data_IF_375489588356
#
_entry.id   IF_375489588356
#
_cell.length_a   1.000
_cell.length_b   1.000
_cell.length_c   1.000
_cell.angle_alpha   90.00
_cell.angle_beta   90.00
_cell.angle_gamma   90.00
#
_symmetry.space_group_name_H-M   'P 1'
#
loop_
_entity.id
_entity.type
_entity.pdbx_description
1 polymer ?
#
# COMPACT_ATOMS: atom_id res chain seq x y z
N UNK A 1 0.16 -17.36 -30.83
CA UNK A 1 0.84 -16.55 -30.77
C UNK A 1 0.11 -15.04 -30.36
N UNK A 2 0.11 -15.01 -29.35
CA UNK A 2 -0.75 -13.78 -28.63
C UNK A 2 0.31 -12.31 -28.73
N UNK A 3 -0.19 -11.58 -29.52
CA UNK A 3 0.02 -10.49 -29.36
C UNK A 3 -0.99 -9.30 -28.67
N UNK A 4 -0.53 -8.98 -27.63
CA UNK A 4 -1.95 -7.64 -26.71
C UNK A 4 -0.78 -6.95 -25.92
N UNK A 5 -1.77 -5.94 -25.93
CA UNK A 5 -0.96 -4.87 -24.86
C UNK A 5 -2.09 -4.38 -23.53
N UNK A 6 -1.52 -4.56 -22.42
CA UNK A 6 -2.94 -4.65 -21.60
C UNK A 6 -2.16 -2.92 -20.73
N UNK A 7 -2.91 -2.04 -21.26
CA UNK A 7 -3.00 -0.73 -20.86
C UNK A 7 -3.47 -0.84 -19.40
N UNK A 8 -2.75 -1.20 -18.12
CA UNK A 8 -2.90 -1.48 -16.84
C UNK A 8 -2.98 0.02 -16.95
N UNK A 9 -1.73 0.95 -16.20
CA UNK A 9 -1.87 2.21 -15.78
C UNK A 9 -1.89 2.86 -16.91
N UNK A 10 -1.96 4.26 -16.60
CA UNK A 10 -1.53 5.69 -17.58
C UNK A 10 -0.19 6.30 -17.46
N UNK A 11 0.20 5.54 -16.53
CA UNK A 11 1.77 6.10 -16.34
C UNK A 11 2.59 4.88 -16.24
N UNK A 12 2.14 3.36 -16.87
CA UNK A 12 2.77 2.28 -17.33
C UNK A 12 2.42 1.41 -18.60
N UNK A 13 3.07 0.85 -19.54
CA UNK A 13 2.70 -0.07 -20.15
C UNK A 13 3.59 -1.21 -20.30
N UNK A 14 3.04 -1.88 -20.30
CA UNK A 14 3.42 -3.66 -20.82
C UNK A 14 2.90 -4.01 -21.94
N UNK A 15 4.22 -4.35 -23.06
CA UNK A 15 3.81 -4.79 -24.57
C UNK A 15 4.16 -6.06 -24.70
N UNK A 16 3.37 -7.35 -25.00
CA UNK A 16 3.67 -8.69 -25.19
C UNK A 16 3.84 -8.67 -26.81
N UNK A 17 5.19 -9.08 -26.91
CA UNK A 17 5.51 -9.81 -28.23
C UNK A 17 5.74 -11.05 -28.45
N UNK A 18 5.16 -11.93 -28.89
CA UNK A 18 5.51 -13.50 -29.36
C UNK A 18 7.00 -13.77 -30.26
N UNK A 19 7.81 -12.64 -30.09
CA UNK A 19 9.49 -12.79 -30.55
C UNK A 19 10.19 -12.09 -29.48
N UNK A 20 9.56 -11.38 -29.29
CA UNK A 20 10.93 -10.08 -28.17
C UNK A 20 10.54 -10.16 -26.74
N UNK A 21 9.30 -10.59 -26.57
CA UNK A 21 9.11 -10.88 -24.67
C UNK A 21 8.35 -9.81 -24.36
N UNK A 22 8.90 -9.40 -23.11
CA UNK A 22 7.53 -8.25 -21.98
C UNK A 22 8.69 -7.47 -22.56
N UNK A 23 7.62 -5.96 -22.94
CA UNK A 23 8.52 -4.80 -23.10
C UNK A 23 7.34 -3.63 -21.92
N UNK A 24 8.45 -3.12 -21.14
CA UNK A 24 7.96 -2.09 -20.16
C UNK A 24 8.04 -0.82 -20.34
N UNK A 25 7.21 -0.11 -20.82
CA UNK A 25 7.69 1.64 -20.37
C UNK A 25 6.86 2.13 -19.57
N UNK A 26 7.36 3.40 -18.65
CA UNK A 26 7.33 3.86 -17.61
C UNK A 26 7.38 5.57 -17.91
N UNK A 27 5.76 6.34 -17.57
CA UNK A 27 6.38 7.68 -17.42
C UNK A 27 7.36 7.92 -16.32
N UNK A 28 7.88 9.05 -17.00
CA UNK A 28 9.10 9.36 -16.53
C UNK A 28 9.09 10.91 -16.09
N UNK A 29 9.75 11.38 -15.16
CA UNK A 29 10.01 12.93 -14.86
C UNK A 29 11.33 13.19 -15.37
N UNK A 30 11.47 14.30 -15.93
CA UNK A 30 12.52 15.06 -16.51
C UNK A 30 13.81 14.65 -16.13
N UNK A 31 14.11 15.28 -14.19
CA UNK A 31 14.56 14.77 -13.28
C UNK A 31 13.27 15.28 -11.88
N UNK A 32 13.94 14.30 -11.18
CA UNK A 32 13.33 14.20 -9.62
C UNK A 32 13.53 15.23 -8.98
N UNK A 33 12.73 16.25 -8.37
CA UNK A 33 13.43 16.99 -7.25
C UNK A 33 12.43 17.30 -5.91
N UNK A 34 12.98 17.29 -5.00
CA UNK A 34 11.99 17.77 -3.59
C UNK A 34 11.58 18.33 -3.69
N UNK A 35 10.25 18.27 -3.12
CA UNK A 35 9.15 19.73 -2.94
C UNK A 35 9.12 20.51 -1.95
N UNK A 36 9.98 20.39 -0.94
CA UNK A 36 9.89 21.05 0.54
C UNK A 36 11.23 21.58 0.71
N UNK A 37 11.34 22.05 2.04
CA UNK A 37 12.52 22.16 2.79
C UNK A 37 13.26 20.80 3.26
N UNK A 38 14.65 21.04 2.97
CA UNK A 38 15.81 19.79 3.21
C UNK A 38 15.41 19.52 4.89
N UNK A 39 14.94 18.17 5.05
CA UNK A 39 14.90 17.72 6.25
C UNK A 39 13.20 17.81 6.75
N UNK A 40 12.50 18.33 5.82
CA UNK A 40 10.62 18.16 5.84
C UNK A 40 10.39 16.68 5.79
N UNK A 41 9.34 16.49 6.64
CA UNK A 41 8.82 15.43 5.61
C UNK A 41 7.35 15.26 6.55
N UNK A 42 6.41 14.99 5.10
CA UNK A 42 4.84 14.59 5.34
C UNK A 42 5.01 13.19 5.04
N UNK A 43 3.76 13.07 5.28
CA UNK A 43 2.88 11.31 5.01
C UNK A 43 1.53 11.82 5.03
N UNK A 44 0.88 11.33 4.45
CA UNK A 44 0.19 11.78 3.70
C UNK A 44 -1.18 10.11 4.48
N UNK A 45 -2.26 9.91 5.05
CA UNK A 45 -2.73 9.16 5.68
C UNK A 45 -4.41 9.10 5.14
N UNK A 46 -4.69 8.16 3.94
CA UNK A 46 -5.48 7.95 3.62
C UNK A 46 -6.57 7.02 4.73
N UNK A 47 -7.22 7.87 5.42
CA UNK A 47 -7.91 6.98 6.79
C UNK A 47 -9.46 6.13 6.62
N UNK A 48 -9.40 4.97 6.41
CA UNK A 48 -10.73 4.87 5.85
C UNK A 48 -11.41 4.05 7.44
N UNK A 49 -12.09 4.79 8.22
CA UNK A 49 -12.05 3.82 9.65
C UNK A 49 -12.53 2.57 9.54
N UNK A 50 -13.61 2.44 8.99
CA UNK A 50 -14.53 1.45 8.60
C UNK A 50 -15.06 1.19 10.00
N UNK A 51 -15.34 -0.87 9.79
CA UNK A 51 -15.48 -1.41 11.62
C UNK A 51 -14.14 -1.27 12.03
N UNK A 52 -13.20 -1.35 11.85
CA UNK A 52 -11.66 -1.61 12.56
C UNK A 52 -11.82 -0.18 13.64
N UNK A 53 -12.59 1.31 13.26
CA UNK A 53 -12.94 2.45 14.30
C UNK A 53 -14.17 2.29 14.69
N UNK A 54 -15.01 2.45 14.05
CA UNK A 54 -16.86 2.20 14.93
C UNK A 54 -16.72 0.82 16.13
N UNK A 55 -15.97 0.32 15.49
CA UNK A 55 -16.42 -1.16 16.79
C UNK A 55 -15.05 -1.18 17.34
N UNK A 56 -14.06 -0.73 17.21
CA UNK A 56 -12.62 -0.91 18.04
C UNK A 56 -11.81 0.40 18.81
N UNK A 57 -12.47 1.62 17.89
CA UNK A 57 -11.59 2.63 17.69
C UNK A 57 -10.55 3.13 17.37
N UNK A 58 -9.67 1.81 16.38
CA UNK A 58 -8.14 1.87 16.14
C UNK A 58 -7.60 2.91 14.89
N UNK A 59 -7.93 3.80 14.98
CA UNK A 59 -8.16 4.78 13.80
C UNK A 59 -7.37 5.71 14.91
N UNK A 60 -8.50 6.00 15.84
CA UNK A 60 -8.76 7.04 16.78
C UNK A 60 -7.11 6.47 17.71
N UNK A 61 -6.86 5.39 17.74
CA UNK A 61 -5.35 4.96 18.69
C UNK A 61 -4.39 5.14 17.90
N UNK A 62 -4.12 5.07 16.61
CA UNK A 62 -3.25 5.32 16.12
C UNK A 62 -3.06 7.05 15.85
N UNK A 63 -3.72 7.48 15.03
CA UNK A 63 -3.94 8.96 15.20
C UNK A 63 -3.58 9.48 17.09
N UNK A 64 -3.49 9.10 18.03
CA UNK A 64 -2.59 9.26 19.68
C UNK A 64 -1.74 9.02 19.09
N UNK A 65 -1.10 7.96 18.81
CA UNK A 65 0.06 7.63 18.46
C UNK A 65 1.14 8.73 17.33
N UNK A 66 0.18 8.67 16.76
CA UNK A 66 1.04 9.96 15.70
C UNK A 66 1.34 11.24 16.67
N UNK A 67 0.12 11.70 17.11
CA UNK A 67 0.62 12.83 18.10
C UNK A 67 1.62 12.69 18.82
N UNK A 68 1.54 11.73 19.74
CA UNK A 68 2.44 11.17 20.41
C UNK A 68 4.22 10.81 19.91
N UNK A 69 4.18 10.65 18.68
CA UNK A 69 5.58 10.52 18.23
C UNK A 69 6.19 12.14 17.34
N UNK A 70 5.36 12.79 16.67
CA UNK A 70 5.57 13.91 16.26
C UNK A 70 5.71 15.16 16.88
N UNK A 71 6.79 15.39 16.94
CA UNK A 71 7.68 16.43 18.35
C UNK A 71 7.68 17.88 17.60
N UNK A 72 7.86 17.68 16.65
CA UNK A 72 8.59 19.14 15.71
C UNK A 72 7.71 19.51 14.42
N UNK A 73 7.80 20.62 14.02
CA UNK A 73 7.12 20.98 12.66
C UNK A 73 8.11 20.19 11.47
N UNK A 74 8.63 20.04 11.78
CA UNK A 74 9.74 19.34 10.13
C UNK A 74 8.82 17.87 9.65
N UNK A 75 7.92 16.73 11.06
CA UNK A 75 7.34 16.00 10.48
C UNK A 75 5.84 16.44 10.50
N UNK A 76 5.17 15.74 9.43
CA UNK A 76 3.34 16.13 9.62
C UNK A 76 2.90 14.41 9.31
N UNK A 77 1.49 14.64 9.81
CA UNK A 77 0.98 13.67 9.01
C UNK A 77 -0.15 14.30 8.85
N UNK A 78 -0.46 14.01 7.20
CA UNK A 78 -1.78 15.06 7.10
C UNK A 78 -2.87 13.81 6.81
N UNK A 79 -3.65 13.61 7.36
CA UNK A 79 -4.85 12.60 7.38
C UNK A 79 -6.14 13.44 6.71
N UNK A 80 -6.48 12.21 6.16
CA UNK A 80 -8.01 12.28 5.93
C UNK A 80 -8.75 11.06 6.39
N UNK A 81 -10.05 11.47 7.30
CA UNK A 81 -11.07 10.68 7.67
C UNK A 81 -12.10 10.47 7.19
N UNK A 82 -12.66 9.24 7.04
CA UNK A 82 -14.13 9.02 6.90
C UNK A 82 -14.55 7.49 6.58
N UNK A 83 -15.56 7.33 6.34
CA UNK A 83 -16.21 5.46 6.09
C UNK A 83 -15.94 4.53 7.25
N UNK A 84 -16.11 5.75 8.21
CA UNK A 84 -16.60 4.88 9.60
C UNK A 84 -18.07 5.06 10.28
N UNK A 85 -18.96 4.55 10.67
CA UNK A 85 -20.18 4.46 11.27
C UNK A 85 -20.22 5.54 12.41
N UNK A 86 -18.95 5.09 13.55
CA UNK A 86 -18.59 5.87 14.55
C UNK A 86 -17.08 6.01 14.58
N UNK A 87 -17.24 7.50 15.56
CA UNK A 87 -15.87 7.80 16.16
C UNK A 87 -15.38 8.13 17.25
N UNK A 88 -14.13 7.52 17.76
CA UNK A 88 -14.10 8.03 19.40
C UNK A 88 -14.29 9.33 19.92
N UNK A 89 -14.38 9.94 20.88
CA UNK A 89 -14.81 11.44 21.51
C UNK A 89 -13.56 12.26 20.98
N UNK A 90 -12.58 11.68 20.97
CA UNK A 90 -11.65 11.88 21.44
C UNK A 90 -10.95 13.40 20.87
N UNK A 91 -11.26 13.25 19.19
CA UNK A 91 -10.23 14.24 18.49
C UNK A 91 -11.49 15.37 17.87
N UNK A 92 -13.15 15.16 18.51
CA UNK A 92 -13.92 15.68 17.13
C UNK A 92 -13.92 15.28 16.06
N UNK A 93 -13.86 14.29 15.67
CA UNK A 93 -14.09 13.21 14.31
C UNK A 93 -15.73 12.72 14.07
N UNK A 94 -15.98 12.77 13.20
CA UNK A 94 -17.25 12.58 12.96
C UNK A 94 -17.89 11.78 11.74
N UNK A 95 -18.78 10.97 11.66
CA UNK A 95 -18.91 9.78 10.99
C UNK A 95 -19.51 10.54 10.26
N UNK A 96 -20.08 11.65 10.20
CA UNK A 96 -21.02 12.35 9.25
C UNK A 96 -20.35 13.11 8.17
N UNK A 97 -19.26 13.36 8.36
CA UNK A 97 -18.39 14.21 7.79
C UNK A 97 -17.55 13.72 6.98
N UNK A 98 -16.53 13.95 5.96
CA UNK A 98 -15.12 13.39 5.57
C UNK A 98 -14.32 14.76 6.39
N UNK A 99 -13.01 14.38 7.17
CA UNK A 99 -12.81 15.97 7.68
C UNK A 99 -11.23 15.23 7.19
N UNK A 100 -10.31 16.31 7.16
CA UNK A 100 -8.92 16.73 6.98
C UNK A 100 -8.03 17.19 7.83
N UNK A 101 -7.18 16.51 8.90
CA UNK A 101 -6.51 16.80 9.36
C UNK A 101 -5.19 16.65 9.50
N UNK A 102 -4.50 17.57 10.00
CA UNK A 102 -2.93 17.72 10.29
C UNK A 102 -1.75 17.52 11.75
N UNK A 103 -1.55 16.54 11.97
CA UNK A 103 -0.53 15.87 13.25
C UNK A 103 0.71 16.86 12.93
N UNK A 104 1.84 17.55 13.55
CA UNK A 104 2.61 17.88 13.68
C UNK A 104 2.60 18.81 15.42
N UNK A 105 4.23 18.92 15.89
CA UNK A 105 4.40 19.32 16.80
C UNK A 105 3.42 19.25 18.18
N UNK A 106 3.49 17.83 18.50
CA UNK A 106 2.67 16.96 19.32
C UNK A 106 0.88 17.40 19.19
N UNK A 107 0.58 17.52 18.53
CA UNK A 107 -0.94 18.18 18.26
C UNK A 107 -1.68 18.36 17.27
N UNK A 108 -2.96 17.89 17.22
CA UNK A 108 -3.47 17.76 15.97
C UNK A 108 -4.70 19.06 15.72
N UNK A 109 -4.58 19.38 14.37
CA UNK A 109 -5.48 20.35 13.29
C UNK A 109 -6.54 20.27 12.76
N UNK A 110 -8.02 20.31 13.14
CA UNK A 110 -9.04 20.28 12.08
C UNK A 110 -8.24 21.35 10.64
N UNK A 111 -8.28 20.90 9.80
CA UNK A 111 -8.28 21.86 8.44
C UNK A 111 -9.11 22.06 7.60
N UNK A 112 -10.26 20.94 7.40
CA UNK A 112 -10.74 21.21 6.22
C UNK A 112 -12.17 20.21 6.89
N UNK A 113 -13.57 20.50 6.78
CA UNK A 113 -14.62 19.40 7.09
C UNK A 113 -15.43 19.92 5.92
N UNK A 114 -15.82 18.34 5.22
CA UNK A 114 -16.89 18.20 3.88
C UNK A 114 -18.09 17.58 4.28
N UNK A 115 -19.16 17.25 3.54
CA UNK A 115 -20.37 15.89 3.93
C UNK A 115 -19.40 15.03 3.28
N UNK A 116 -20.14 13.73 4.22
CA UNK A 116 -19.37 12.55 4.37
C UNK A 116 -19.12 11.91 2.30
N UNK A 117 -18.33 11.53 1.82
CA UNK A 117 -18.12 10.74 0.95
C UNK A 117 -17.57 9.65 0.70
N UNK A 118 -17.88 9.12 -0.42
CA UNK A 118 -16.98 7.44 -0.55
C UNK A 118 -15.75 7.45 -0.59
N UNK A 119 -15.30 7.28 0.85
CA UNK A 119 -14.13 6.51 0.79
C UNK A 119 -13.57 5.08 -0.13
N UNK A 120 -13.93 4.44 -0.55
CA UNK A 120 -13.60 4.05 -2.21
C UNK A 120 -13.75 4.72 -3.37
N UNK A 121 -13.74 5.19 -3.41
CA UNK A 121 -13.77 6.57 -4.42
C UNK A 121 -12.52 7.03 -5.35
N UNK A 122 -12.01 7.11 -6.60
CA UNK A 122 -10.79 7.50 -6.85
C UNK A 122 -11.01 8.93 -6.90
N UNK A 123 -11.42 9.90 -7.12
CA UNK A 123 -11.69 11.39 -7.45
C UNK A 123 -11.83 12.08 -5.95
N UNK A 124 -12.08 11.15 -4.56
CA UNK A 124 -11.84 11.22 -3.21
C UNK A 124 -10.46 11.15 -2.98
N UNK A 125 -9.67 10.10 -3.41
CA UNK A 125 -8.02 9.73 -3.53
C UNK A 125 -7.45 10.98 -4.11
N UNK A 126 -7.93 11.76 -5.54
CA UNK A 126 -7.26 12.81 -5.58
C UNK A 126 -7.85 13.69 -5.37
N UNK A 127 -8.70 14.43 -4.87
CA UNK A 127 -9.01 15.48 -3.98
C UNK A 127 -8.09 15.54 -2.91
N UNK A 128 -8.48 14.83 -2.26
CA UNK A 128 -6.79 14.75 -0.80
C UNK A 128 -5.63 14.64 -1.12
N UNK A 129 -5.08 13.89 -1.86
CA UNK A 129 -3.50 13.98 -2.76
C UNK A 129 -3.44 15.18 -3.46
N UNK A 130 -4.31 15.54 -3.89
CA UNK A 130 -4.22 17.35 -4.59
C UNK A 130 -4.20 18.20 -3.84
N UNK A 131 -4.80 18.09 -2.80
CA UNK A 131 -4.81 19.16 -1.49
C UNK A 131 -4.07 19.26 -0.78
N UNK A 132 -3.77 17.61 -0.56
CA UNK A 132 -2.88 17.26 0.32
C UNK A 132 -0.84 18.04 -0.50
N UNK A 133 -0.63 17.53 -1.41
CA UNK A 133 0.56 18.40 -1.73
C UNK A 133 0.38 19.67 -2.31
N UNK A 134 -0.40 20.13 -2.53
CA UNK A 134 -0.52 21.56 -2.96
C UNK A 134 -0.31 22.89 -1.39
N UNK A 135 -0.41 21.88 -0.18
CA UNK A 135 -0.41 22.63 0.58
C UNK A 135 0.79 22.09 2.04
N UNK A 136 0.77 21.05 1.87
CA UNK A 136 1.81 20.25 2.78
C UNK A 136 3.27 19.30 2.13
N UNK A 137 3.38 19.58 0.56
CA UNK A 137 4.45 19.10 0.30
C UNK A 137 5.81 19.07 1.29
N UNK A 138 6.74 18.39 1.34
CA UNK A 138 7.48 18.37 2.13
C UNK A 138 9.10 17.48 1.15
N UNK A 139 10.25 17.64 1.54
CA UNK A 139 11.39 16.70 1.07
C UNK A 139 10.98 15.58 0.55
N UNK A 140 10.67 15.10 1.85
CA UNK A 140 10.62 13.60 1.61
C UNK A 140 8.81 13.43 1.63
N UNK A 141 8.07 12.55 1.44
CA UNK A 141 6.56 12.38 1.25
C UNK A 141 6.46 10.72 1.17
N UNK A 142 5.15 10.48 2.19
CA UNK A 142 4.88 9.43 2.07
C UNK A 142 3.33 9.24 1.67
N UNK A 143 2.83 8.22 1.65
CA UNK A 143 1.65 7.80 1.63
C UNK A 143 1.23 6.53 2.10
N UNK A 144 -0.09 6.77 3.01
CA UNK A 144 -0.35 5.53 3.98
C UNK A 144 -2.01 5.34 3.38
N UNK A 145 -1.99 3.94 2.79
CA UNK A 145 -3.16 3.26 3.04
C UNK A 145 -3.66 2.58 4.09
N UNK A 146 -4.98 3.32 4.81
CA UNK A 146 -5.09 3.01 6.01
C UNK A 146 -6.45 2.28 6.38
N UNK A 147 -6.58 0.69 6.28
CA UNK A 147 -8.00 -0.20 6.45
C UNK A 147 -8.02 -1.32 6.22
N UNK A 148 -8.77 -2.49 6.34
CA UNK A 148 -8.71 -3.70 5.24
C UNK A 148 -8.37 -3.54 3.99
N UNK A 149 -7.52 -4.53 3.88
CA UNK A 149 -6.91 -5.01 2.21
C UNK A 149 -7.28 -6.25 1.72
N UNK A 150 -7.40 -6.33 0.80
CA UNK A 150 -7.90 -7.58 -0.11
C UNK A 150 -7.34 -7.74 -0.94
N UNK A 151 -5.94 -7.19 -1.16
CA UNK A 151 -4.63 -7.34 -2.03
C UNK A 151 -4.99 -7.02 -3.95
N UNK A 152 -4.71 -7.56 -4.61
CA UNK A 152 -4.74 -6.82 -5.86
C UNK A 152 -5.84 -7.24 -6.43
N UNK A 153 -7.10 -8.08 -5.65
CA UNK A 153 -7.79 -8.54 -6.43
C UNK A 153 -9.89 -7.24 -5.75
N UNK A 154 -9.31 -7.56 -4.73
CA UNK A 154 -10.33 -6.62 -4.07
C UNK A 154 -9.89 -5.05 -3.46
N UNK A 155 -9.07 -5.01 -3.39
CA UNK A 155 -8.14 -3.52 -3.33
C UNK A 155 -8.05 -3.04 -1.82
N UNK A 156 -8.36 -1.84 -1.03
CA UNK A 156 -8.01 -1.76 0.02
C UNK A 156 -9.10 -0.67 0.08
N UNK A 157 -9.11 0.11 1.79
CA UNK A 157 -10.24 1.13 2.38
C UNK A 157 -11.18 0.81 1.87
N UNK A 158 -12.03 -0.33 2.41
CA UNK A 158 -13.37 -0.81 2.35
C UNK A 158 -14.60 -0.02 3.21
N UNK A 159 -15.47 0.79 2.51
CA UNK A 159 -15.75 2.00 3.47
C UNK A 159 -17.97 1.16 4.06
N UNK A 160 -17.47 1.43 5.20
CA UNK A 160 -19.39 0.12 5.87
C UNK A 160 -20.20 1.47 5.28
N UNK A 161 -20.08 2.85 5.93
CA UNK A 161 -20.77 3.77 4.65
C UNK A 161 -21.51 3.34 3.36
N UNK A 162 -20.51 2.94 2.76
CA UNK A 162 -20.90 2.59 1.54
C UNK A 162 -21.12 1.44 0.79
N UNK A 163 -21.61 0.58 1.72
CA UNK A 163 -22.00 -0.81 0.81
C UNK A 163 -20.41 -1.29 0.88
N UNK A 164 -19.10 -1.14 1.60
CA UNK A 164 -18.03 -1.56 1.80
C UNK A 164 -17.77 -1.33 0.26
N UNK A 165 -17.60 -0.44 -0.11
CA UNK A 165 -16.97 0.18 -1.70
C UNK A 165 -15.17 0.34 -1.74
N UNK A 166 -14.48 0.11 -2.08
CA UNK A 166 -12.99 -0.11 -1.74
C UNK A 166 -12.55 0.46 -3.22
N UNK A 167 -11.08 1.14 -2.93
CA UNK A 167 -10.27 1.84 -3.81
C UNK A 167 -9.38 0.11 -4.57
N UNK A 168 -9.83 -0.21 -5.79
CA UNK A 168 -8.95 -0.68 -6.96
C UNK A 168 -7.74 -0.55 -7.07
N UNK A 169 -6.83 -1.57 -7.30
CA UNK A 169 -5.67 -1.36 -7.92
C UNK A 169 -5.74 -0.18 -9.12
N UNK A 170 -7.21 -0.59 -9.47
CA UNK A 170 -7.02 0.37 -10.84
C UNK A 170 -7.90 2.30 -10.87
N UNK A 171 -8.26 2.04 -9.58
CA UNK A 171 -8.85 3.31 -9.13
C UNK A 171 -7.66 4.28 -8.73
N UNK A 172 -6.82 3.60 -7.55
CA UNK A 172 -5.31 3.64 -7.18
C UNK A 172 -4.53 4.58 -7.77
N UNK A 173 -4.17 3.77 -9.08
CA UNK A 173 -3.59 4.03 -10.36
C UNK A 173 -4.12 5.34 -10.85
N UNK A 174 -5.22 5.39 -11.52
CA UNK A 174 -5.88 6.63 -11.98
C UNK A 174 -5.76 7.60 -11.13
N UNK A 175 -5.82 7.59 -10.09
CA UNK A 175 -5.74 8.71 -8.67
C UNK A 175 -4.13 9.01 -8.52
N UNK A 176 -3.37 8.29 -8.47
CA UNK A 176 -1.51 8.66 -8.56
C UNK A 176 -1.39 9.53 -9.83
N UNK A 177 -1.80 8.83 -11.12
CA UNK A 177 -1.49 9.55 -12.34
C UNK A 177 -2.25 10.81 -12.23
N UNK A 178 -2.99 10.91 -11.83
CA UNK A 178 -3.91 12.54 -11.84
C UNK A 178 -3.19 13.57 -11.16
N UNK A 179 -2.27 12.91 -9.92
CA UNK A 179 -1.50 13.63 -9.18
C UNK A 179 -0.34 13.88 -9.45
N UNK A 180 0.04 13.25 -10.69
CA UNK A 180 1.75 13.05 -10.82
C UNK A 180 2.04 14.14 -11.57
N UNK A 181 1.61 15.02 -12.17
CA UNK A 181 2.34 16.03 -12.56
C UNK A 181 2.31 16.90 -11.74
N UNK A 182 1.63 17.23 -10.48
CA UNK A 182 1.18 18.13 -9.40
C UNK A 182 3.03 17.71 -8.48
N UNK A 183 3.81 16.87 -9.00
CA UNK A 183 4.80 16.27 -7.80
C UNK A 183 5.87 16.99 -8.84
N UNK A 184 6.78 16.91 -8.15
CA UNK A 184 8.34 17.10 -9.15
C UNK A 184 9.28 15.74 -8.59
N UNK A 185 8.90 15.09 -7.47
CA UNK A 185 9.28 13.74 -6.97
C UNK A 185 8.59 12.59 -6.96
N UNK A 186 8.79 12.05 -6.48
CA UNK A 186 8.11 10.26 -6.35
C UNK A 186 7.77 10.46 -5.13
N UNK A 187 7.04 9.58 -3.85
CA UNK A 187 6.77 9.39 -2.77
C UNK A 187 7.75 8.82 -2.62
N UNK A 188 8.76 9.09 -1.88
CA UNK A 188 9.79 8.30 -0.89
C UNK A 188 9.05 7.04 -0.42
N UNK A 189 7.96 6.41 -0.17
CA UNK A 189 7.26 5.63 -0.22
C UNK A 189 5.50 5.79 0.13
N UNK A 190 4.99 4.32 -0.85
CA UNK A 190 3.40 4.12 -0.77
C UNK A 190 3.71 2.85 0.57
N UNK A 191 2.84 3.09 1.70
CA UNK A 191 2.54 2.00 2.76
C UNK A 191 1.16 1.59 2.17
N UNK A 192 0.68 0.28 3.18
CA UNK A 192 -0.52 -0.04 2.94
C UNK A 192 -0.58 -0.76 4.37
N UNK A 193 -1.34 0.08 5.36
CA UNK A 193 -1.42 -0.48 6.86
C UNK A 193 -2.39 -0.94 6.54
N UNK A 194 -2.82 -2.41 5.91
CA UNK A 194 -3.44 -3.40 5.85
C UNK A 194 -3.01 -4.13 5.36
N UNK A 195 -4.20 -5.59 5.47
CA UNK A 195 -3.84 -7.11 5.24
C UNK A 195 -3.96 -6.93 3.69
N UNK A 196 -2.91 -8.30 3.01
CA UNK A 196 -2.75 -8.87 1.69
C UNK A 196 -1.85 -7.70 1.02
N UNK A 197 -1.70 -6.65 1.09
CA UNK A 197 -1.46 -5.60 -0.45
C UNK A 197 0.22 -5.89 -0.98
N UNK A 198 0.57 -6.73 -0.08
CA UNK A 198 2.56 -6.53 -0.54
C UNK A 198 2.21 -7.80 -2.07
N UNK A 199 0.99 -7.29 -3.38
CA UNK A 199 1.52 -7.93 -4.40
C UNK A 199 2.26 -7.56 -5.66
N UNK A 200 2.78 -8.61 -6.42
CA UNK A 200 3.52 -8.15 -7.90
C UNK A 200 2.80 -7.19 -8.05
N UNK A 201 1.47 -6.86 -8.65
CA UNK A 201 0.36 -6.19 -9.00
C UNK A 201 0.23 -5.00 -8.89
N UNK A 202 0.45 -5.06 -7.41
CA UNK A 202 0.58 -3.58 -6.76
C UNK A 202 1.92 -2.77 -6.75
N UNK A 203 2.92 -3.78 -6.15
CA UNK A 203 4.25 -3.33 -6.54
C UNK A 203 5.04 -2.82 -8.09
N UNK A 204 4.26 -3.15 -8.82
CA UNK A 204 4.00 -3.33 -10.50
C UNK A 204 3.51 -1.76 -10.90
N UNK A 205 1.94 -1.66 -10.40
CA UNK A 205 1.40 -0.13 -10.01
C UNK A 205 2.29 0.70 -9.68
N UNK A 206 2.66 0.16 -8.56
CA UNK A 206 3.46 2.06 -7.79
C UNK A 206 4.85 2.16 -8.46
N UNK A 207 5.50 1.43 -9.32
CA UNK A 207 6.80 1.97 -9.97
C UNK A 207 7.26 3.63 -10.21
N UNK A 208 5.90 3.80 -11.39
CA UNK A 208 6.38 5.72 -11.76
C UNK A 208 5.90 6.51 -10.59
N UNK A 209 5.49 5.88 -9.36
CA UNK A 209 4.82 7.15 -8.26
C UNK A 209 5.44 6.83 -6.97
N UNK A 210 6.55 5.75 -6.68
CA UNK A 210 7.18 5.71 -5.35
C UNK A 210 8.16 5.31 -5.35
N UNK A 211 9.77 5.67 -4.74
CA UNK A 211 10.76 4.59 -4.49
C UNK A 211 10.49 3.30 -4.09
N UNK A 212 9.66 3.00 -2.53
CA UNK A 212 9.24 1.89 -1.64
C UNK A 212 8.12 1.65 -1.82
N UNK A 213 7.47 0.55 -1.62
CA UNK A 213 6.52 -0.04 -1.36
C UNK A 213 6.37 -0.75 0.20
N UNK A 214 5.78 -0.57 1.12
CA UNK A 214 5.18 -1.24 2.37
C UNK A 214 4.21 -1.66 2.96
N UNK A 215 4.11 -2.78 2.97
CA UNK A 215 2.76 -3.95 2.66
C UNK A 215 3.40 -5.29 3.03
N UNK A 216 1.97 -5.44 3.56
CA UNK A 216 2.13 -7.22 4.28
C UNK A 216 1.58 -8.14 2.88
N UNK A 217 1.95 -9.39 2.83
CA UNK A 217 2.01 -10.66 2.27
C UNK A 217 0.67 -11.23 2.79
N UNK A 218 0.57 -11.43 4.23
CA UNK A 218 -0.28 -12.10 4.91
C UNK A 218 -1.61 -11.06 5.51
N UNK A 219 -2.28 -11.28 6.39
CA UNK A 219 -3.43 -10.81 7.25
C UNK A 219 -2.84 -9.57 8.34
N UNK A 220 -3.14 -8.25 8.73
CA UNK A 220 -1.87 -8.08 9.43
C UNK A 220 -3.16 -7.94 10.70
N UNK A 221 -2.83 -7.77 12.40
CA UNK A 221 -3.76 -7.52 13.34
C UNK A 221 -4.49 -6.32 13.43
N UNK A 222 -5.75 -6.22 14.00
CA UNK A 222 -6.23 -4.90 13.62
C UNK A 222 -5.47 -3.77 14.35
N UNK A 223 -4.56 -3.79 15.04
CA UNK A 223 -3.73 -2.80 15.60
C UNK A 223 -2.43 -2.18 14.68
N UNK A 224 -2.58 -2.76 13.49
CA UNK A 224 -1.86 -2.16 12.63
C UNK A 224 0.02 -1.97 12.81
N UNK A 225 0.56 -0.80 12.23
CA UNK A 225 1.97 0.12 12.74
C UNK A 225 1.80 0.55 13.98
N UNK A 226 3.42 0.77 14.45
CA UNK A 226 2.95 1.99 15.65
C UNK A 226 3.92 3.11 14.93
N UNK A 227 2.63 4.15 14.66
CA UNK A 227 3.04 5.75 14.51
C UNK A 227 3.51 6.29 15.83
N UNK A 228 3.98 5.93 16.60
CA UNK A 228 4.87 6.62 17.40
C UNK A 228 6.46 5.95 17.39
N UNK A 229 7.12 4.90 17.35
CA UNK A 229 7.66 4.61 16.72
C UNK A 229 8.37 5.06 14.85
N UNK A 230 7.21 5.02 14.10
CA UNK A 230 7.50 5.51 12.43
C UNK A 230 8.17 7.09 12.83
N UNK A 231 7.00 7.60 13.08
CA UNK A 231 7.13 9.48 13.73
C UNK A 231 8.67 9.69 14.53
N UNK A 232 8.79 8.84 15.65
CA UNK A 232 9.78 8.85 16.39
C UNK A 232 11.09 9.08 15.87
N UNK A 233 11.26 7.82 14.59
CA UNK A 233 12.54 7.54 13.59
C UNK A 233 12.79 8.74 12.67
N UNK A 234 11.33 9.02 12.31
CA UNK A 234 11.49 10.25 11.06
C UNK A 234 12.02 11.75 11.86
N UNK A 235 11.68 12.41 12.82
CA UNK A 235 12.07 13.45 14.26
C UNK A 235 13.81 13.31 14.25
N UNK A 236 13.94 11.69 14.53
CA UNK A 236 15.57 11.94 14.50
C UNK A 236 16.32 11.48 13.73
N UNK A 237 15.86 11.12 12.25
CA UNK A 237 16.79 10.64 11.53
C UNK A 237 16.19 12.05 9.88
N UNK A 238 15.95 12.94 9.98
CA UNK A 238 15.35 13.36 8.83
C UNK A 238 16.15 13.19 7.29
N UNK A 239 16.98 12.67 7.52
CA UNK A 239 18.03 12.72 6.29
C UNK A 239 18.20 10.70 5.71
N UNK A 240 17.36 10.13 6.88
CA UNK A 240 17.98 8.58 6.89
C UNK A 240 17.59 8.63 4.71
N UNK A 241 17.89 7.31 4.96
CA UNK A 241 17.00 6.70 3.55
C UNK A 241 15.68 5.66 4.07
N UNK A 242 15.56 5.71 2.99
CA UNK A 242 13.46 5.26 3.20
C UNK A 242 13.65 4.14 3.63
N UNK A 243 14.54 3.06 2.86
CA UNK A 243 14.76 1.48 3.47
C UNK A 243 15.29 1.78 4.81
N UNK A 244 15.33 2.40 5.58
CA UNK A 244 15.94 2.50 7.25
C UNK A 244 14.49 2.62 7.71
N UNK A 245 13.72 3.68 7.33
CA UNK A 245 12.36 3.99 7.92
C UNK A 245 11.18 2.95 7.69
N UNK A 246 11.70 2.47 6.74
CA UNK A 246 10.62 1.00 6.33
C UNK A 246 11.16 -0.05 7.20
N UNK A 247 12.45 -0.21 7.78
CA UNK A 247 13.01 -1.52 8.47
C UNK A 247 12.54 -1.45 9.82
N UNK A 248 12.37 0.15 10.32
CA UNK A 248 11.48 0.59 11.65
C UNK A 248 10.29 0.27 11.51
N UNK A 249 9.24 0.69 10.74
CA UNK A 249 8.14 0.31 10.34
C UNK A 249 8.20 -1.66 10.76
N UNK A 250 8.92 -2.51 10.29
CA UNK A 250 8.78 -3.73 9.74
C UNK A 250 9.29 -4.02 11.88
N UNK A 251 10.11 -3.91 11.71
CA UNK A 251 10.64 -4.31 12.94
C UNK A 251 9.78 -3.97 14.30
N UNK A 252 9.06 -2.14 14.94
CA UNK A 252 7.99 -2.43 15.51
C UNK A 252 6.74 -3.25 15.07
N UNK A 253 6.15 -3.17 13.96
CA UNK A 253 5.14 -4.24 13.64
C UNK A 253 5.40 -5.46 13.74
N UNK A 254 6.42 -5.73 14.11
CA UNK A 254 6.69 -7.26 14.20
C UNK A 254 7.02 -7.63 15.54
N UNK A 255 7.35 -6.38 16.59
CA UNK A 255 7.21 -6.51 18.33
C UNK A 255 5.98 -6.41 18.68
N UNK A 256 5.18 -5.64 17.77
CA UNK A 256 3.78 -5.66 18.40
C UNK A 256 3.11 -6.78 18.34
N UNK A 257 3.04 -7.61 16.81
CA UNK A 257 2.63 -8.86 16.44
C UNK A 257 3.10 -10.00 17.53
N UNK A 258 4.54 -9.88 18.38
CA UNK A 258 5.05 -10.99 18.82
C UNK A 258 4.09 -10.64 20.29
N UNK A 259 4.21 -9.55 20.80
CA UNK A 259 3.50 -9.22 21.86
C UNK A 259 2.13 -9.33 22.23
N UNK A 260 1.42 -9.71 21.14
CA UNK A 260 0.26 -10.10 21.05
C UNK A 260 -0.18 -11.74 21.32
N UNK A 261 1.51 -12.38 20.23
CA UNK A 261 1.46 -13.89 20.19
C UNK A 261 0.51 -14.19 18.59
N UNK A 262 0.78 -13.23 17.56
CA UNK A 262 0.39 -13.06 16.14
C UNK A 262 1.82 -13.30 15.40
N UNK A 263 2.99 -12.80 16.13
CA UNK A 263 3.89 -12.66 15.60
C UNK A 263 4.82 -13.86 14.43
N UNK A 264 4.02 -15.50 14.81
CA UNK A 264 4.30 -16.32 13.41
C UNK A 264 3.41 -16.30 12.25
N UNK A 265 2.32 -15.21 12.03
CA UNK A 265 1.23 -15.47 11.18
C UNK A 265 1.80 -13.90 10.34
N UNK A 266 1.99 -13.06 10.96
CA UNK A 266 2.63 -11.43 10.49
C UNK A 266 3.58 -11.33 9.36
N UNK A 267 3.54 -11.02 8.66
CA UNK A 267 4.83 -10.05 7.40
C UNK A 267 4.75 -8.84 7.29
N UNK A 268 5.33 -8.08 7.21
CA UNK A 268 5.58 -6.74 6.47
C UNK A 268 7.34 -6.50 5.72
N UNK A 269 6.94 -6.44 4.53
CA UNK A 269 7.68 -6.35 3.51
C UNK A 269 8.31 -4.79 2.93
N UNK A 270 9.22 -4.33 3.00
CA UNK A 270 10.10 -3.39 1.92
C UNK A 270 10.16 -3.79 0.79
N UNK A 271 9.23 -3.22 -0.63
CA UNK A 271 9.86 -3.43 -1.70
C UNK A 271 10.66 -2.42 -2.24
N UNK A 272 11.75 -2.57 -2.78
CA UNK A 272 12.57 -1.60 -3.39
C UNK A 272 11.96 -1.62 -5.40
N UNK A 273 10.98 -0.06 -5.16
CA UNK A 273 10.42 -0.25 -6.23
C UNK A 273 11.19 -0.53 -7.76
N UNK A 274 11.93 -0.16 -7.75
CA UNK A 274 13.70 0.21 -8.67
C UNK A 274 13.79 -1.30 -8.86
N UNK A 275 13.49 -2.05 -8.81
CA UNK A 275 13.61 -3.77 -9.02
C UNK A 275 12.29 -4.64 -9.66
N UNK A 276 11.16 -4.20 -9.59
CA UNK A 276 10.33 -4.55 -9.69
C UNK A 276 10.23 -4.89 -11.69
N UNK A 277 10.78 -3.82 -12.36
CA UNK A 277 11.06 -4.42 -13.90
C UNK A 277 11.11 -5.30 -14.34
N UNK A 278 12.58 -5.71 -13.54
CA UNK A 278 13.56 -7.00 -13.33
C UNK A 278 12.34 -8.42 -12.78
N UNK A 279 11.72 -8.21 -12.06
CA UNK A 279 11.03 -8.99 -11.20
C UNK A 279 9.82 -9.92 -12.38
N UNK A 280 9.25 -8.88 -13.23
CA UNK A 280 8.24 -8.86 -14.07
C UNK A 280 8.93 -9.49 -15.11
N UNK A 281 10.04 -9.15 -16.10
CA UNK A 281 10.76 -10.09 -16.31
C UNK A 281 11.19 -11.63 -16.18
N UNK A 282 11.79 -11.79 -15.00
CA UNK A 282 12.25 -13.01 -14.58
C UNK A 282 10.46 -14.12 -14.51
N UNK A 283 9.30 -13.04 -13.70
CA UNK A 283 8.37 -13.86 -13.79
C UNK A 283 7.79 -14.44 -15.19
N UNK A 284 7.96 -13.24 -16.24
CA UNK A 284 7.22 -13.99 -17.55
C UNK A 284 7.77 -15.03 -18.46
N UNK A 285 9.64 -15.13 -17.80
CA UNK A 285 10.47 -15.99 -18.38
C UNK A 285 9.82 -17.54 -17.76
N UNK A 286 9.60 -17.48 -16.49
CA UNK A 286 9.08 -18.90 -15.94
C UNK A 286 8.09 -18.89 -16.19
N UNK A 287 6.99 -18.09 -16.77
CA UNK A 287 5.66 -18.41 -17.28
C UNK A 287 5.51 -18.79 -18.85
N UNK A 288 6.60 -18.32 -19.50
CA UNK A 288 6.81 -19.06 -20.82
C UNK A 288 7.55 -20.67 -20.46
N UNK A 289 8.38 -20.94 -19.41
CA UNK A 289 8.56 -22.23 -19.17
C UNK A 289 7.57 -22.89 -18.83
N UNK A 290 6.72 -22.78 -18.11
CA UNK A 290 5.43 -23.32 -17.42
C UNK A 290 4.37 -23.62 -18.72
N UNK A 291 4.33 -22.70 -19.65
CA UNK A 291 3.57 -22.70 -20.74
C UNK A 291 4.07 -23.98 -21.22
N UNK A 292 5.46 -24.26 -21.53
CA UNK A 292 6.24 -25.33 -22.36
C UNK A 292 5.80 -26.41 -21.99
N UNK A 293 6.16 -26.78 -20.50
CA UNK A 293 5.54 -27.83 -19.79
C UNK A 293 3.71 -28.45 -19.49
N UNK A 294 3.13 -27.06 -20.05
CA UNK A 294 1.69 -27.37 -20.20
C UNK A 294 1.08 -28.23 -21.36
N UNK A 295 1.80 -28.64 -22.24
CA UNK A 295 2.51 -29.44 -23.54
C UNK A 295 2.39 -31.15 -23.41
N UNK A 296 2.81 -30.87 -22.33
CA UNK A 296 3.25 -32.62 -21.35
C UNK A 296 2.04 -32.91 -19.86
N UNK A 297 0.84 -33.50 -20.42
CA UNK A 297 0.22 -34.23 -19.48
C UNK A 297 0.46 -34.32 -18.12
N UNK A 298 1.85 -35.16 -17.97
CA UNK A 298 2.15 -35.63 -16.59
C UNK A 298 3.21 -34.33 -15.71
N UNK A 299 3.72 -33.45 -16.64
CA UNK A 299 4.48 -32.73 -16.04
C UNK A 299 3.29 -31.37 -15.68
N UNK A 300 2.52 -31.35 -16.54
CA UNK A 300 1.51 -30.46 -15.72
C UNK A 300 0.37 -30.74 -14.73
N UNK A 301 0.37 -32.43 -14.48
CA UNK A 301 0.02 -32.97 -12.89
C UNK A 301 0.39 -32.54 -12.05
N UNK A 302 1.91 -32.72 -12.36
CA UNK A 302 2.72 -32.44 -11.05
C UNK A 302 2.93 -30.92 -11.26
N UNK A 303 3.20 -30.15 -11.42
CA UNK A 303 3.12 -28.95 -11.63
C UNK A 303 1.85 -28.25 -10.67
N UNK A 304 0.33 -28.59 -11.29
CA UNK A 304 -0.43 -28.16 -10.32
C UNK A 304 -0.34 -29.25 -9.22
N UNK A 305 -0.30 -30.14 -9.26
CA UNK A 305 -0.08 -30.83 -7.43
C UNK A 305 1.19 -30.14 -6.65
N UNK A 306 1.97 -29.47 -7.02
CA UNK A 306 3.51 -28.73 -6.69
C UNK A 306 2.56 -27.43 -5.84
N UNK A 307 1.92 -26.89 -6.60
CA UNK A 307 0.90 -25.28 -6.41
C UNK A 307 0.02 -25.64 -5.11
N UNK A 308 -0.38 -26.88 -4.83
CA UNK A 308 -1.13 -26.93 -3.09
C UNK A 308 0.16 -27.06 -2.38
N UNK A 309 1.28 -27.13 -2.26
CA UNK A 309 2.07 -27.31 -1.25
C UNK A 309 2.86 -26.21 -1.40
N UNK A 310 2.70 -25.00 -1.84
CA UNK A 310 2.99 -23.57 -1.30
C UNK A 310 2.28 -23.11 -0.45
N UNK A 311 3.04 -22.17 0.10
CA UNK A 311 2.89 -21.06 1.16
C UNK A 311 1.56 -20.33 0.74
N UNK A 312 0.71 -20.52 1.09
CA UNK A 312 -0.86 -19.22 0.76
C UNK A 312 -0.98 -18.07 1.59
N UNK A 313 -1.49 -17.30 1.73
CA UNK A 313 -1.65 -15.92 2.85
C UNK A 313 -3.19 -15.44 2.54
N UNK A 314 -3.89 -15.14 3.41
CA UNK A 314 -5.57 -14.67 3.86
C UNK A 314 -6.07 -16.07 3.83
N UNK A 315 -5.84 -16.67 4.05
CA UNK A 315 -6.74 -18.31 4.32
C UNK A 315 -6.63 -18.94 3.21
N UNK A 316 -7.04 -20.20 2.93
CA UNK A 316 -6.90 -20.95 1.84
C UNK A 316 -8.11 -22.02 2.10
N UNK A 317 -9.05 -22.06 2.12
CA UNK A 317 -9.85 -23.07 3.23
C UNK A 317 -11.32 -22.47 3.03
N UNK A 318 -12.05 -24.09 3.14
CA UNK A 318 -13.68 -23.87 3.25
C UNK A 318 -14.33 -22.81 4.04
N UNK A 319 -14.05 -22.73 5.18
CA UNK A 319 -14.35 -21.58 6.62
C UNK A 319 -14.45 -20.20 6.72
N UNK A 320 -12.37 -20.45 5.87
CA UNK A 320 -12.37 -18.67 5.93
C UNK A 320 -12.47 -17.97 4.33
N UNK A 321 -12.70 -18.79 3.38
CA UNK A 321 -12.56 -18.90 1.90
C UNK A 321 -11.18 -19.16 1.23
N UNK A 322 -11.16 -18.67 0.14
CA UNK A 322 -9.69 -18.69 -0.75
C UNK A 322 -9.08 -17.28 -1.48
N UNK A 323 -8.49 -16.97 -1.09
CA UNK A 323 -7.96 -15.88 -1.71
C UNK A 323 -7.05 -15.93 -2.89
N UNK A 324 -6.53 -17.10 -2.79
CA UNK A 324 -5.43 -17.58 -4.18
C UNK A 324 -4.20 -16.94 -4.39
N UNK A 325 -3.65 -15.98 -3.15
CA UNK A 325 -2.71 -15.70 -3.19
C UNK A 325 -1.80 -16.37 -2.96
N UNK A 326 -0.46 -16.72 -3.31
CA UNK A 326 0.61 -17.93 -2.91
C UNK A 326 2.22 -17.06 -2.86
N UNK A 327 2.83 -16.85 -2.19
CA UNK A 327 4.12 -16.94 -2.19
C UNK A 327 4.73 -16.99 -3.45
N UNK A 328 5.27 -16.21 -4.57
CA UNK A 328 5.50 -15.99 -5.85
C UNK A 328 7.06 -17.39 -5.95
N UNK A 329 8.02 -16.64 -5.10
CA UNK A 329 9.00 -17.53 -5.09
C UNK A 329 8.80 -19.23 -5.01
N UNK A 330 8.11 -19.24 -4.12
CA UNK A 330 7.93 -21.32 -3.81
C UNK A 330 7.20 -21.72 -4.80
N UNK A 331 6.00 -20.46 -5.40
CA UNK A 331 5.24 -20.79 -6.45
C UNK A 331 5.96 -21.58 -7.94
N UNK A 332 7.52 -20.61 -8.44
CA UNK A 332 7.75 -20.94 -9.17
C UNK A 332 8.96 -21.67 -8.99
N UNK A 333 9.88 -21.99 -7.79
CA UNK A 333 10.14 -23.06 -7.24
C UNK A 333 9.88 -24.55 -7.59
N UNK A 334 8.60 -24.77 -6.74
CA UNK A 334 7.60 -25.83 -6.90
C UNK A 334 7.30 -25.93 -8.27
N UNK A 335 7.40 -25.19 -9.00
CA UNK A 335 6.56 -25.63 -10.33
C UNK A 335 7.84 -26.37 -11.22
N UNK A 336 9.09 -25.52 -11.24
CA UNK A 336 10.35 -26.03 -11.63
C UNK A 336 11.26 -27.03 -11.18
N UNK A 337 10.55 -27.64 -9.89
CA UNK A 337 11.28 -28.52 -9.21
C UNK A 337 10.57 -30.00 -9.62
N UNK A 338 9.88 -30.02 -10.04
CA UNK A 338 8.80 -31.43 -10.45
C UNK A 338 9.08 -31.79 -11.83
#
# INVERSE_FOLDING_TARGET
>A
KYEGSVTGSRASKLTFSGSDGISITRKQREAEKPMGEDGTQTVFVYMCGSDLESENGLASGDIEEMIAGSKSENVKFVIQTGGAGAWADTYGISAEKTQRYVVTGGEISLIEEKESVNMGKEDVLVDFLGWGIENYAAAKMGLIFWNHGGGSISGVCFDELNENDSLSLEEIDTALTSIYDKMTDKFAFIGFDACLMATVETANMLVPHADYMFASEETEPGYGWDYTEIAGFMESNPTADTAELGKTVADSFMASCEAIGAGGEATLLITDLSRIDELVKTVNDAAEEMNDISSDPALLANAVRSIYTVRAYGSNNDTEGYTNMVDLGSMIAATVSG
#
